data_IF_263326128622
#
_entry.id   IF_263326128622
#
_cell.length_a   1.000
_cell.length_b   1.000
_cell.length_c   1.000
_cell.angle_alpha   90.00
_cell.angle_beta   90.00
_cell.angle_gamma   90.00
#
_symmetry.space_group_name_H-M   'P 1'
#
loop_
_entity.id
_entity.type
_entity.pdbx_description
1 polymer ?
#
# COMPACT_ATOMS: atom_id res chain seq x y z
N UNK A 1 -16.12 12.46 3.87
CA UNK A 1 -15.35 11.45 3.36
C UNK A 1 -15.63 10.23 4.17
N UNK A 2 -16.52 8.83 4.25
CA UNK A 2 -15.78 8.33 5.56
C UNK A 2 -15.33 7.32 5.36
N UNK A 3 -15.06 7.11 6.76
CA UNK A 3 -13.42 6.79 6.94
C UNK A 3 -13.19 5.14 7.01
N UNK A 4 -13.86 4.70 5.24
CA UNK A 4 -13.36 3.29 5.11
C UNK A 4 -12.12 2.41 5.89
N UNK A 5 -11.09 2.83 6.10
CA UNK A 5 -9.81 2.29 6.64
C UNK A 5 -10.13 2.05 8.02
N UNK A 6 -10.82 3.10 8.71
CA UNK A 6 -11.07 3.41 10.28
C UNK A 6 -12.07 1.85 10.41
N UNK A 7 -13.17 1.73 9.87
CA UNK A 7 -14.48 0.99 9.51
C UNK A 7 -13.85 -0.47 9.38
N UNK A 8 -12.93 -0.44 8.16
CA UNK A 8 -12.39 -1.72 8.03
C UNK A 8 -11.52 -2.19 9.17
N UNK A 9 -10.52 -1.22 9.74
CA UNK A 9 -9.86 -2.31 10.77
C UNK A 9 -10.62 -2.22 12.49
N UNK A 10 -11.97 -1.63 12.59
CA UNK A 10 -12.94 -2.09 13.61
C UNK A 10 -13.13 -3.08 13.44
N UNK A 11 -13.67 -3.72 11.89
CA UNK A 11 -14.40 -4.85 11.91
C UNK A 11 -13.22 -5.86 11.68
N UNK A 12 -12.56 -5.45 11.52
CA UNK A 12 -10.96 -6.58 11.21
C UNK A 12 -10.02 -5.76 11.45
N UNK A 13 -9.21 -5.93 13.18
CA UNK A 13 -8.29 -5.56 13.42
C UNK A 13 -6.93 -5.99 13.00
N UNK A 14 -6.79 -7.02 12.25
CA UNK A 14 -5.34 -7.59 11.65
C UNK A 14 -5.34 -6.91 10.44
N UNK A 15 -4.29 -6.76 9.62
CA UNK A 15 -3.16 -6.27 8.84
C UNK A 15 -2.08 -6.93 8.30
N UNK A 16 -2.34 -7.62 7.07
CA UNK A 16 -1.39 -8.33 6.95
C UNK A 16 -0.38 -7.58 5.99
N UNK A 17 0.82 -7.70 6.43
CA UNK A 17 2.08 -6.85 6.69
C UNK A 17 2.79 -7.85 5.42
N UNK A 18 3.33 -7.69 4.65
CA UNK A 18 3.91 -8.63 3.13
C UNK A 18 5.44 -7.79 3.13
N UNK A 19 6.20 -8.64 3.46
CA UNK A 19 7.58 -8.44 3.78
C UNK A 19 8.40 -9.05 2.64
N UNK A 20 7.41 -10.17 2.02
CA UNK A 20 8.12 -10.94 1.14
C UNK A 20 7.27 -11.38 -0.17
N UNK A 21 7.27 -10.74 -1.13
CA UNK A 21 6.49 -10.90 -2.45
C UNK A 21 5.82 -12.41 -2.73
N UNK A 22 6.96 -13.97 -2.21
CA UNK A 22 6.22 -14.99 -1.95
C UNK A 22 4.78 -15.13 -1.29
N UNK A 23 4.83 -14.42 -0.39
CA UNK A 23 3.49 -14.15 0.62
C UNK A 23 2.06 -13.47 0.00
N UNK A 24 2.72 -12.67 -1.30
CA UNK A 24 1.30 -12.21 -1.94
C UNK A 24 -0.17 -12.72 -2.19
N UNK A 25 0.53 -14.07 -2.38
CA UNK A 25 -1.12 -14.84 -2.78
C UNK A 25 -1.69 -15.82 -1.52
N UNK A 26 -0.91 -15.43 -0.56
CA UNK A 26 -1.62 -16.00 0.65
C UNK A 26 -2.37 -15.23 1.68
N UNK A 27 -1.89 -13.10 1.22
CA UNK A 27 -2.49 -12.36 1.53
C UNK A 27 -3.93 -12.20 1.02
N UNK A 28 -3.71 -12.40 0.05
CA UNK A 28 -4.81 -12.31 -1.14
C UNK A 28 -6.23 -13.91 -0.87
N UNK A 29 -5.56 -14.27 -0.28
CA UNK A 29 -6.64 -15.21 0.30
C UNK A 29 -6.84 -15.12 1.51
N UNK A 30 -6.25 -14.70 2.48
CA UNK A 30 -7.02 -13.82 3.59
C UNK A 30 -7.64 -13.25 3.88
N UNK A 31 -8.65 -13.67 5.27
CA UNK A 31 -9.57 -13.14 5.28
C UNK A 31 -9.01 -11.18 6.25
N UNK A 32 -7.60 -11.27 5.74
CA UNK A 32 -7.30 -9.57 6.15
C UNK A 32 -8.10 -8.80 4.92
N UNK A 33 -8.88 -7.74 5.66
CA UNK A 33 -9.16 -6.77 4.53
C UNK A 33 -8.11 -5.68 4.52
N UNK A 34 -7.32 -5.18 4.97
CA UNK A 34 -6.38 -4.58 5.08
C UNK A 34 -4.58 -4.98 4.51
N UNK A 35 -3.64 -4.64 3.92
CA UNK A 35 -2.71 -4.90 3.41
C UNK A 35 -1.17 -4.02 3.38
N UNK A 36 -0.30 -4.28 3.96
CA UNK A 36 0.15 -3.27 4.06
C UNK A 36 1.72 -3.75 3.09
N UNK A 37 1.70 -2.90 2.26
CA UNK A 37 3.02 -3.68 1.26
C UNK A 37 4.70 -2.54 1.91
N UNK A 38 5.00 -3.65 2.47
CA UNK A 38 6.48 -3.23 3.22
C UNK A 38 7.83 -3.52 1.64
N UNK A 39 7.27 -4.17 0.89
CA UNK A 39 8.60 -4.37 -0.27
C UNK A 39 7.74 -4.92 -1.34
N UNK A 40 8.94 -4.27 -2.63
CA UNK A 40 8.35 -3.63 -4.24
C UNK A 40 9.58 -3.20 -4.44
N UNK A 41 8.98 -3.08 -5.96
CA UNK A 41 9.69 -2.21 -6.90
C UNK A 41 9.03 -1.46 -8.18
N UNK A 42 9.82 -0.17 -8.53
CA UNK A 42 9.09 0.24 -9.38
C UNK A 42 8.18 -1.07 -10.97
N UNK A 43 9.00 -1.91 -11.24
CA UNK A 43 8.44 -3.23 -12.18
C UNK A 43 7.23 -3.42 -11.63
N UNK A 44 6.63 -4.15 -9.77
CA UNK A 44 6.12 -4.51 -10.12
C UNK A 44 4.47 -3.90 -8.88
N UNK A 45 5.23 -3.35 -8.33
CA UNK A 45 4.01 -2.72 -7.12
C UNK A 45 3.13 -1.95 -7.56
N UNK A 46 2.87 -1.41 -9.08
CA UNK A 46 1.83 -1.17 -9.99
C UNK A 46 0.66 -2.82 -9.90
N UNK A 47 1.11 -3.60 -10.20
CA UNK A 47 0.53 -4.62 -10.49
C UNK A 47 0.23 -5.33 -9.59
N UNK A 48 0.96 -5.37 -7.76
CA UNK A 48 0.50 -6.07 -6.59
C UNK A 48 -0.65 -5.04 -6.37
N UNK A 49 -0.14 -3.45 -6.66
CA UNK A 49 -1.68 -2.73 -5.53
C UNK A 49 -2.93 -2.60 -6.38
N UNK A 50 -2.67 -3.46 -7.61
CA UNK A 50 -4.03 -3.64 -8.48
C UNK A 50 -4.77 -4.65 -8.47
N UNK A 51 -3.73 -5.78 -8.08
CA UNK A 51 -4.43 -7.18 -7.40
C UNK A 51 -4.92 -7.13 -6.14
N UNK A 52 -4.03 -6.27 -5.36
CA UNK A 52 -5.05 -6.49 -3.96
C UNK A 52 -6.59 -5.62 -3.91
N UNK A 53 -6.51 -4.48 -4.99
CA UNK A 53 -7.73 -3.62 -5.10
C UNK A 53 -8.83 -4.66 -5.99
N UNK A 54 -8.39 -5.35 -6.88
CA UNK A 54 -9.26 -6.24 -7.41
C UNK A 54 -9.81 -7.36 -6.44
N UNK A 55 -9.40 -7.92 -5.63
CA UNK A 55 -9.65 -8.26 -4.56
C UNK A 55 -10.58 -8.06 -3.00
N UNK A 56 -11.07 -6.65 -3.00
CA UNK A 56 -11.38 -5.84 -2.52
C UNK A 56 -11.11 -5.71 -1.18
N UNK A 57 -9.76 -5.46 -1.46
CA UNK A 57 -8.72 -4.88 0.13
C UNK A 57 -8.25 -3.81 -0.15
N UNK A 58 -8.02 -3.50 0.89
CA UNK A 58 -7.38 -1.79 1.25
C UNK A 58 -6.01 -1.61 1.18
N UNK A 59 -5.18 -1.20 0.27
CA UNK A 59 -3.27 -1.45 0.40
C UNK A 59 -2.85 -0.29 0.34
N UNK A 60 -2.01 -0.48 1.65
CA UNK A 60 -1.34 1.16 1.90
C UNK A 60 0.43 0.14 1.52
N UNK A 61 1.12 1.39 0.98
CA UNK A 61 2.35 0.89 0.17
C UNK A 61 3.10 2.03 1.46
N UNK A 62 4.59 1.20 1.71
CA UNK A 62 4.97 2.00 2.48
C UNK A 62 6.49 2.29 1.39
N UNK A 63 6.02 3.44 1.24
CA UNK A 63 6.98 4.43 0.50
C UNK A 63 8.40 4.42 0.01
N UNK A 64 9.09 4.56 1.41
CA UNK A 64 10.23 4.49 2.13
C UNK A 64 11.41 3.18 1.55
N UNK A 65 10.42 1.78 1.11
CA UNK A 65 11.10 0.71 1.12
C UNK A 65 10.74 -0.20 -0.23
N UNK A 66 9.96 0.68 -1.06
CA UNK A 66 9.81 0.35 -2.38
C UNK A 66 11.35 1.09 -3.55
N UNK A 67 11.87 -0.20 -3.91
CA UNK A 67 12.99 0.05 -4.52
C UNK A 67 12.60 0.78 -6.23
N UNK A 68 13.62 1.81 -6.26
CA UNK A 68 13.59 1.96 -8.07
C UNK A 68 13.10 3.64 -7.95
N UNK A 69 12.43 3.73 -6.70
CA UNK A 69 11.74 5.14 -6.55
C UNK A 69 12.89 6.44 -6.16
N UNK A 70 12.60 7.10 -5.92
CA UNK A 70 13.51 8.58 -5.21
C UNK A 70 12.44 8.86 -4.48
N UNK A 71 12.99 9.23 -3.24
CA UNK A 71 11.78 9.93 -1.55
C UNK A 71 11.76 10.73 -1.89
N UNK A 72 10.82 11.41 -3.01
CA UNK A 72 10.56 13.10 -3.21
C UNK A 72 9.22 13.29 -2.83
N UNK A 73 8.32 14.15 -3.42
CA UNK A 73 7.04 14.76 -3.59
C UNK A 73 7.07 14.19 -5.22
N UNK A 74 7.81 14.12 -6.33
CA UNK A 74 7.30 13.79 -7.55
C UNK A 74 7.12 12.12 -7.62
N UNK A 75 8.09 11.54 -7.00
CA UNK A 75 7.70 9.71 -6.88
C UNK A 75 6.47 10.05 -6.16
N UNK A 76 5.78 10.54 -5.63
CA UNK A 76 4.81 10.02 -4.07
C UNK A 76 3.91 11.02 -5.41
N UNK A 77 3.79 11.93 -6.37
CA UNK A 77 2.52 12.07 -7.38
C UNK A 77 3.03 10.89 -7.94
N UNK A 78 3.62 10.32 -8.59
CA UNK A 78 3.86 9.41 -9.39
C UNK A 78 2.76 8.50 -8.66
N UNK A 79 2.96 7.78 -7.46
CA UNK A 79 2.80 7.18 -6.40
C UNK A 79 0.80 7.32 -6.65
N UNK A 80 0.67 8.28 -6.28
CA UNK A 80 -0.88 8.88 -6.64
C UNK A 80 -1.22 9.32 -8.24
N UNK A 81 -0.66 9.33 -9.23
CA UNK A 81 -1.67 9.00 -10.58
C UNK A 81 -1.62 7.65 -11.21
N UNK A 82 -0.66 6.86 -10.53
CA UNK A 82 -0.12 5.99 -11.89
C UNK A 82 -0.51 4.56 -10.73
N UNK A 83 -0.07 4.11 -9.50
CA UNK A 83 -0.05 3.37 -8.80
C UNK A 83 -1.59 3.25 -7.83
N UNK A 84 -2.05 5.01 -7.81
CA UNK A 84 -2.78 4.40 -6.59
C UNK A 84 -3.38 3.50 -5.75
N UNK A 85 -2.74 3.22 -4.83
CA UNK A 85 -2.33 3.15 -3.56
C UNK A 85 -3.72 3.40 -2.96
N UNK A 86 -4.42 2.94 -1.32
CA UNK A 86 -5.26 3.37 -0.71
C UNK A 86 -4.63 4.44 -0.09
N UNK A 87 -3.41 3.96 0.58
CA UNK A 87 -2.43 5.26 0.57
C UNK A 87 -1.09 4.87 1.53
N UNK A 88 -0.40 5.90 1.94
CA UNK A 88 1.07 5.18 1.84
C UNK A 88 1.57 5.28 3.16
N UNK A 89 2.48 4.34 3.50
CA UNK A 89 3.11 4.44 4.85
C UNK A 89 4.47 5.44 4.81
N UNK A 90 4.70 6.71 5.40
CA UNK A 90 6.85 6.61 5.55
C UNK A 90 7.10 7.84 6.52
N UNK A 91 8.20 7.50 6.56
CA UNK A 91 8.53 7.47 8.41
C UNK A 91 9.18 9.54 8.20
N UNK A 92 8.62 9.52 6.57
CA UNK A 92 9.76 11.45 6.32
C UNK A 92 8.56 12.45 6.53
N UNK A 93 8.70 13.24 7.21
CA UNK A 93 7.28 14.25 7.63
C UNK A 93 7.22 15.24 6.57
N UNK A 94 8.53 15.34 5.38
CA UNK A 94 8.40 16.49 4.72
C UNK A 94 7.08 15.72 3.81
N UNK A 95 7.27 14.48 3.41
CA UNK A 95 6.19 14.09 2.61
C UNK A 95 5.19 13.34 3.01
N UNK A 96 4.90 13.50 4.52
CA UNK A 96 3.58 13.25 4.80
C UNK A 96 2.69 14.33 4.96
N UNK A 97 3.07 15.55 4.77
CA UNK A 97 2.54 17.17 4.58
C UNK A 97 2.21 17.29 3.09
N UNK A 98 2.76 16.57 2.16
CA UNK A 98 2.16 16.67 0.70
C UNK A 98 1.10 15.82 0.22
N UNK A 99 1.02 14.58 1.52
CA UNK A 99 0.34 13.01 0.91
C UNK A 99 -1.49 13.70 0.63
#
# INVERSE_FOLDING_TARGET
MSNKFFSLIHQNPIIAAINDLSSIEFAEKSPCRVVFLLKGDISNIAGIVDRFKNSDKCVFVHFDLIEGFSKDAVSLRYFHDNIKPHGIITTKENLIKIA
#
